data_IF_900768638296
#
_entry.id   IF_900768638296
#
_cell.length_a   1.000
_cell.length_b   1.000
_cell.length_c   1.000
_cell.angle_alpha   90.00
_cell.angle_beta   90.00
_cell.angle_gamma   90.00
#
_symmetry.space_group_name_H-M   'P 1'
#
loop_
_entity.id
_entity.type
_entity.pdbx_description
1 polymer ?
#
# COMPACT_ATOMS: atom_id res chain seq x y z
N UNK A 1 -7.33 -20.58 22.40
CA UNK A 1 -7.58 -19.16 22.35
C UNK A 1 -7.68 -18.73 20.61
N UNK A 2 -8.33 -17.47 20.24
CA UNK A 2 -8.53 -16.84 19.19
C UNK A 2 -7.21 -16.09 19.00
N UNK A 3 -5.80 -16.10 18.10
CA UNK A 3 -4.98 -15.74 17.43
C UNK A 3 -6.20 -14.71 16.29
N UNK A 4 -5.22 -13.08 16.71
CA UNK A 4 -5.93 -12.24 15.96
C UNK A 4 -4.99 -11.72 15.13
N UNK A 5 -5.18 -11.24 13.75
CA UNK A 5 -4.26 -10.67 12.64
C UNK A 5 -4.78 -9.49 11.85
N UNK A 6 -4.04 -8.46 11.84
CA UNK A 6 -4.58 -7.41 10.68
C UNK A 6 -3.88 -8.09 9.51
N UNK A 7 -4.43 -8.29 8.09
CA UNK A 7 -3.98 -8.36 6.82
C UNK A 7 -3.75 -7.46 6.16
N UNK A 8 -2.98 -6.78 5.41
CA UNK A 8 -3.12 -5.95 4.14
C UNK A 8 -2.74 -6.80 3.03
N UNK A 9 -3.37 -7.26 1.75
CA UNK A 9 -3.10 -7.38 0.94
C UNK A 9 -2.76 -6.49 -0.40
N UNK A 10 -1.52 -6.13 0.17
CA UNK A 10 -1.09 -4.65 -1.05
C UNK A 10 -0.55 -4.83 -2.18
N UNK A 11 -0.21 -4.51 -3.38
CA UNK A 11 0.49 -4.42 -4.42
C UNK A 11 1.77 -4.76 -4.47
N UNK A 12 2.46 -4.10 -3.19
CA UNK A 12 4.41 -4.38 -3.32
C UNK A 12 4.53 -5.64 -2.26
N UNK A 13 3.65 -5.48 -1.10
CA UNK A 13 3.53 -6.37 0.10
C UNK A 13 2.35 -6.83 0.41
N UNK A 14 2.29 -7.94 1.16
CA UNK A 14 1.51 -8.54 1.75
C UNK A 14 2.00 -8.26 3.46
N UNK A 15 1.05 -7.49 4.08
CA UNK A 15 1.79 -7.48 5.50
C UNK A 15 1.03 -8.09 6.71
N UNK A 16 1.44 -8.57 7.44
CA UNK A 16 0.49 -9.44 8.41
C UNK A 16 0.74 -8.19 9.55
N UNK A 17 -0.18 -7.55 10.85
CA UNK A 17 0.27 -7.28 12.45
C UNK A 17 -0.75 -8.13 12.84
N UNK A 18 0.13 -8.84 13.31
CA UNK A 18 -0.19 -9.45 15.26
C UNK A 18 0.31 -8.27 16.30
N UNK A 19 -0.98 -7.98 17.47
CA UNK A 19 -0.59 -6.97 18.35
C UNK A 19 0.76 -7.78 19.69
N UNK A 20 0.81 -8.85 19.39
CA UNK A 20 1.72 -9.92 20.29
C UNK A 20 3.54 -10.25 19.60
N UNK A 21 2.92 -10.90 17.96
CA UNK A 21 4.11 -11.15 17.35
C UNK A 21 4.15 -9.84 16.53
N UNK A 22 4.26 -8.81 16.63
CA UNK A 22 4.33 -7.46 15.83
C UNK A 22 4.17 -7.63 14.59
N UNK A 23 5.21 -7.61 12.99
CA UNK A 23 4.83 -6.91 11.69
C UNK A 23 5.78 -7.85 10.85
N UNK A 24 5.18 -8.67 9.98
CA UNK A 24 5.81 -9.76 9.23
C UNK A 24 5.23 -8.74 7.68
N UNK A 25 6.27 -9.13 6.62
CA UNK A 25 5.98 -8.49 5.48
C UNK A 25 6.55 -9.38 4.52
N UNK A 26 5.58 -9.69 3.62
CA UNK A 26 6.40 -10.77 2.13
C UNK A 26 5.83 -9.52 1.07
N UNK A 27 7.05 -10.01 -0.16
CA UNK A 27 6.69 -9.53 -1.52
C UNK A 27 5.27 -10.12 -1.87
N UNK A 28 4.84 -9.08 -2.38
CA UNK A 28 3.47 -9.53 -3.38
C UNK A 28 3.55 -10.28 -4.59
N UNK A 29 4.06 -11.15 -4.87
CA UNK A 29 4.65 -11.80 -5.75
C UNK A 29 4.96 -13.04 -6.05
N UNK A 30 4.84 -13.68 -6.96
CA UNK A 30 4.75 -15.17 -7.09
C UNK A 30 6.39 -15.20 -8.59
N UNK A 31 6.57 -16.51 -8.17
CA UNK A 31 7.94 -17.25 -9.10
C UNK A 31 7.45 -17.78 -9.98
N UNK A 32 6.97 -18.04 -11.64
CA UNK A 32 6.27 -19.03 -11.98
C UNK A 32 7.00 -19.57 -13.28
N UNK A 33 7.26 -20.58 -13.49
CA UNK A 33 7.86 -21.63 -14.49
C UNK A 33 7.41 -21.05 -16.46
N UNK A 34 7.72 -20.95 -16.86
CA UNK A 34 7.24 -20.33 -18.36
C UNK A 34 6.77 -21.12 -18.99
N UNK A 35 6.89 -22.31 -18.93
CA UNK A 35 6.50 -23.68 -19.54
C UNK A 35 5.36 -24.60 -19.16
N UNK A 36 5.39 -24.50 -17.89
CA UNK A 36 4.25 -25.33 -17.08
C UNK A 36 3.21 -24.33 -16.36
N UNK A 37 3.19 -23.25 -16.14
CA UNK A 37 2.99 -22.61 -15.69
C UNK A 37 2.32 -22.32 -13.68
N UNK A 38 3.79 -23.46 -13.35
CA UNK A 38 3.40 -23.89 -11.66
C UNK A 38 3.96 -22.47 -11.54
N UNK A 39 3.39 -22.63 -9.80
CA UNK A 39 4.21 -21.44 -9.35
C UNK A 39 5.35 -22.00 -8.78
N UNK A 40 6.87 -21.96 -8.52
CA UNK A 40 7.75 -22.49 -8.09
C UNK A 40 7.95 -22.04 -6.55
N UNK A 41 7.93 -20.38 -6.48
CA UNK A 41 7.90 -20.22 -5.16
C UNK A 41 7.05 -18.44 -5.10
N UNK A 42 6.96 -18.26 -3.56
CA UNK A 42 6.05 -16.82 -3.63
C UNK A 42 6.81 -16.21 -2.85
N UNK A 43 6.56 -14.79 -2.58
CA UNK A 43 6.70 -13.86 -1.47
C UNK A 43 8.44 -13.42 -1.88
N UNK A 44 9.41 -13.44 -0.89
CA UNK A 44 10.48 -12.55 -0.47
C UNK A 44 11.44 -14.08 -1.39
N UNK A 45 11.12 -15.33 -1.13
CA UNK A 45 11.63 -16.48 -2.12
C UNK A 45 11.30 -16.05 -3.62
N UNK A 46 10.23 -16.00 -4.04
CA UNK A 46 10.20 -15.51 -5.14
C UNK A 46 11.60 -14.47 -5.94
N UNK A 47 11.59 -14.04 -5.01
CA UNK A 47 12.29 -12.74 -5.41
C UNK A 47 14.23 -13.39 -5.42
N UNK A 48 14.32 -13.68 -4.02
CA UNK A 48 15.94 -14.91 -3.98
C UNK A 48 16.32 -15.62 -4.80
N UNK A 49 14.98 -16.15 -5.84
CA UNK A 49 15.41 -17.12 -6.39
C UNK A 49 15.45 -16.91 -8.41
N UNK A 50 14.78 -15.29 -8.25
CA UNK A 50 14.84 -14.96 -9.41
C UNK A 50 15.74 -14.66 -10.48
N UNK A 51 17.18 -14.18 -9.82
CA UNK A 51 18.46 -13.90 -10.62
C UNK A 51 18.89 -15.69 -11.71
N UNK A 52 18.82 -16.90 -10.71
CA UNK A 52 19.06 -17.74 -11.18
C UNK A 52 17.92 -18.01 -11.88
N UNK A 53 17.23 -18.09 -11.84
CA UNK A 53 15.92 -18.58 -12.88
C UNK A 53 14.83 -17.93 -13.69
N UNK A 54 15.67 -16.44 -13.94
CA UNK A 54 15.36 -15.59 -14.85
C UNK A 54 15.10 -16.14 -16.07
N UNK A 55 15.82 -16.98 -16.83
CA UNK A 55 15.55 -17.66 -18.30
C UNK A 55 14.48 -18.18 -17.97
N UNK A 56 14.26 -19.16 -17.44
CA UNK A 56 13.02 -19.97 -17.45
C UNK A 56 11.91 -19.89 -16.62
N UNK A 57 12.03 -18.52 -15.46
CA UNK A 57 10.50 -18.38 -15.20
C UNK A 57 10.66 -16.67 -15.12
N UNK A 58 9.16 -16.57 -14.55
CA UNK A 58 8.81 -15.64 -14.40
C UNK A 58 8.08 -14.83 -13.21
N UNK A 59 8.42 -13.48 -12.87
CA UNK A 59 8.06 -12.70 -11.15
C UNK A 59 6.44 -12.09 -11.66
N UNK A 60 5.40 -12.34 -11.32
CA UNK A 60 4.19 -12.07 -11.18
C UNK A 60 3.47 -11.34 -10.34
N UNK A 61 3.05 -10.84 -10.16
CA UNK A 61 1.86 -10.04 -9.20
C UNK A 61 0.45 -10.42 -8.86
N UNK A 62 0.17 -10.78 -8.48
CA UNK A 62 -1.06 -11.00 -8.49
C UNK A 62 -2.61 -9.56 -8.54
N UNK A 63 -1.70 -8.85 -7.97
CA UNK A 63 -2.82 -7.43 -8.04
C UNK A 63 -2.74 -6.73 -9.48
N UNK A 64 -3.86 -6.17 -9.69
CA UNK A 64 -3.47 -4.61 -10.77
C UNK A 64 -4.36 -4.03 -9.91
N UNK A 65 -3.19 -2.51 -10.39
CA UNK A 65 -3.91 -1.17 -10.29
C UNK A 65 -4.66 -1.59 -8.76
N UNK A 66 -3.93 -2.56 -7.55
CA UNK A 66 -4.40 -2.26 -6.17
C UNK A 66 -5.85 -3.30 -6.14
N UNK A 67 -6.08 -3.90 -7.04
CA UNK A 67 -7.23 -4.85 -7.40
C UNK A 67 -6.89 -6.48 -7.13
N UNK A 68 -7.68 -7.23 -6.43
CA UNK A 68 -6.96 -8.62 -7.26
C UNK A 68 -7.26 -9.34 -8.55
N UNK A 69 -6.41 -9.69 -8.98
CA UNK A 69 -5.95 -9.95 -10.52
C UNK A 69 -5.95 -11.32 -10.46
N UNK A 70 -5.12 -12.15 -10.00
CA UNK A 70 -5.07 -13.74 -10.00
C UNK A 70 -5.33 -14.10 -8.69
N UNK A 71 -6.01 -15.07 -8.65
CA UNK A 71 -6.69 -15.75 -7.39
C UNK A 71 -5.70 -16.85 -7.19
N UNK A 72 -5.44 -17.77 -7.54
CA UNK A 72 -4.58 -18.65 -7.60
C UNK A 72 -2.92 -18.28 -6.88
N UNK A 73 -2.62 -17.18 -7.62
CA UNK A 73 -1.03 -16.46 -7.15
C UNK A 73 -1.29 -16.10 -5.64
N UNK A 74 -2.51 -15.11 -5.91
CA UNK A 74 -3.00 -14.54 -4.49
C UNK A 74 -3.12 -15.90 -3.30
N UNK A 75 -3.82 -16.72 -3.44
CA UNK A 75 -4.55 -17.74 -2.12
C UNK A 75 -3.13 -18.50 -2.42
N UNK A 76 -1.82 -18.79 -3.22
CA UNK A 76 -0.80 -19.42 -2.66
C UNK A 76 0.15 -18.55 -2.06
N UNK A 77 0.20 -16.85 -1.98
CA UNK A 77 0.92 -16.58 -1.28
C UNK A 77 0.19 -16.11 0.10
N UNK A 78 -1.38 -15.99 -0.11
CA UNK A 78 -2.23 -16.31 1.69
C UNK A 78 -1.57 -16.75 2.41
N UNK A 79 -1.89 -18.30 1.76
CA UNK A 79 -1.45 -19.68 2.16
C UNK A 79 0.07 -19.70 2.74
N UNK A 80 1.10 -18.92 2.57
CA UNK A 80 2.29 -19.18 2.43
C UNK A 80 2.62 -18.35 3.88
N UNK A 81 1.63 -17.08 3.85
CA UNK A 81 2.07 -15.87 4.78
C UNK A 81 0.96 -16.67 6.22
N UNK A 82 0.28 -17.17 5.87
CA UNK A 82 -1.31 -17.66 6.94
C UNK A 82 -0.29 -18.77 7.72
N UNK A 83 0.27 -19.61 7.02
CA UNK A 83 1.24 -20.91 7.67
C UNK A 83 2.24 -20.97 8.38
N UNK A 84 3.09 -19.34 8.25
CA UNK A 84 4.14 -18.84 8.99
C UNK A 84 3.19 -18.71 10.38
N UNK A 85 2.20 -18.45 10.35
CA UNK A 85 1.72 -17.69 11.50
C UNK A 85 1.26 -18.82 12.78
N UNK A 86 2.43 -18.50 14.00
CA UNK A 86 1.90 -19.58 15.08
C UNK A 86 0.35 -19.24 15.47
N UNK A 87 -0.67 -20.21 15.44
CA UNK A 87 -1.92 -20.52 15.61
C UNK A 87 -2.46 -21.22 16.84
N UNK A 88 -2.75 -21.32 17.97
CA UNK A 88 -3.46 -21.87 19.10
C UNK A 88 -4.51 -22.84 18.21
N UNK A 89 -5.90 -22.30 18.60
CA UNK A 89 -6.95 -23.07 17.64
C UNK A 89 -7.33 -22.31 16.79
N UNK A 90 -7.87 -21.16 16.55
CA UNK A 90 -8.37 -20.44 15.59
C UNK A 90 -7.61 -19.15 15.07
N UNK A 91 -7.60 -19.08 13.90
CA UNK A 91 -7.48 -17.71 13.42
C UNK A 91 -8.22 -16.65 13.02
N UNK A 92 -8.47 -15.23 13.76
CA UNK A 92 -9.21 -14.62 13.28
C UNK A 92 -8.45 -13.40 12.55
N UNK A 93 -9.10 -13.35 11.20
CA UNK A 93 -8.41 -12.01 10.46
C UNK A 93 -8.92 -10.87 10.31
N UNK A 94 -8.44 -9.60 10.23
CA UNK A 94 -9.31 -8.43 10.12
C UNK A 94 -8.30 -8.27 8.45
N UNK A 95 -8.79 -7.94 7.61
CA UNK A 95 -8.71 -7.45 6.52
C UNK A 95 -8.46 -6.04 5.33
N UNK A 96 -7.72 -5.73 5.42
CA UNK A 96 -7.71 -3.98 4.23
C UNK A 96 -8.51 -4.48 3.24
N UNK A 97 -9.60 -3.40 2.90
CA UNK A 97 -10.06 -4.08 1.28
C UNK A 97 -10.00 -2.84 0.63
N UNK A 98 -10.15 -2.36 -0.59
CA UNK A 98 -10.32 -1.00 -1.20
C UNK A 98 -11.65 -0.62 -1.47
N UNK A 99 -11.63 0.82 -1.40
CA UNK A 99 -13.03 1.73 -1.38
C UNK A 99 -14.08 1.41 -2.20
N UNK A 100 -13.29 1.06 -3.57
CA UNK A 100 -13.90 0.54 -4.90
C UNK A 100 -14.41 -0.92 -5.15
N UNK A 101 -14.07 -1.68 -4.13
CA UNK A 101 -14.71 -3.21 -3.89
C UNK A 101 -15.59 -4.13 -4.36
N UNK A 102 -16.08 -4.30 -5.38
CA UNK A 102 -17.00 -4.69 -5.63
C UNK A 102 -17.57 -6.12 -4.88
N UNK A 103 -18.95 -6.45 -4.66
CA UNK A 103 -19.19 -7.34 -4.04
C UNK A 103 -18.99 -8.67 -4.41
N UNK A 104 -18.56 -9.21 -5.49
CA UNK A 104 -17.94 -10.41 -5.95
C UNK A 104 -16.57 -10.41 -5.72
N UNK A 105 -15.67 -9.27 -5.95
CA UNK A 105 -14.65 -9.39 -5.37
C UNK A 105 -14.19 -9.60 -4.05
N UNK A 106 -14.84 -9.11 -3.67
CA UNK A 106 -15.17 -9.14 -1.72
C UNK A 106 -15.42 -10.99 -1.06
N UNK A 107 -16.60 -11.45 -2.02
CA UNK A 107 -16.25 -12.80 -1.82
C UNK A 107 -15.14 -13.71 -2.30
N UNK A 108 -14.65 -13.51 -3.09
CA UNK A 108 -13.59 -13.76 -3.59
C UNK A 108 -12.60 -13.95 -2.30
N UNK A 109 -12.25 -12.47 -2.03
CA UNK A 109 -11.29 -11.93 -0.87
C UNK A 109 -11.62 -13.19 0.55
N UNK A 110 -12.61 -13.53 0.93
CA UNK A 110 -13.42 -13.80 1.86
C UNK A 110 -13.16 -15.64 1.74
N UNK A 111 -13.36 -16.04 0.44
CA UNK A 111 -12.89 -17.39 0.12
C UNK A 111 -11.89 -17.59 -0.01
N UNK A 112 -10.82 -17.03 -0.79
CA UNK A 112 -9.18 -17.40 -0.42
C UNK A 112 -9.11 -17.17 1.23
N UNK A 113 -9.39 -16.03 2.08
CA UNK A 113 -8.85 -16.55 3.45
C UNK A 113 -9.48 -17.57 4.21
N UNK A 114 -10.41 -17.65 4.10
CA UNK A 114 -11.17 -19.63 4.24
C UNK A 114 -10.13 -20.31 3.83
N UNK A 115 -10.53 -20.00 2.24
CA UNK A 115 -8.97 -21.44 1.81
C UNK A 115 -8.04 -21.85 2.55
N UNK A 116 -7.44 -20.54 2.88
CA UNK A 116 -6.40 -20.30 3.74
C UNK A 116 -5.87 -20.91 5.46
N UNK A 117 -7.46 -21.26 5.74
CA UNK A 117 -7.36 -21.75 6.92
C UNK A 117 -7.94 -20.73 8.18
N UNK A 118 -8.26 -19.56 7.31
CA UNK A 118 -8.81 -18.25 8.42
C UNK A 118 -10.41 -18.86 8.94
N UNK A 119 -9.97 -18.88 10.10
CA UNK A 119 -11.61 -19.13 10.46
C UNK A 119 -13.13 -18.08 10.73
N UNK A 120 -12.47 -17.21 11.00
CA UNK A 120 -13.33 -15.62 11.47
C UNK A 120 -12.69 -14.61 10.21
N UNK A 121 -13.09 -13.75 9.24
CA UNK A 121 -12.73 -12.68 8.72
C UNK A 121 -13.70 -11.53 8.37
N UNK A 122 -13.00 -10.45 9.06
CA UNK A 122 -13.64 -8.83 8.58
C UNK A 122 -12.77 -8.33 7.91
N UNK A 123 -13.65 -7.73 6.80
CA UNK A 123 -13.35 -6.66 6.11
C UNK A 123 -13.23 -5.33 6.20
N UNK A 124 -12.36 -4.03 6.16
CA UNK A 124 -12.25 -2.88 6.34
C UNK A 124 -11.72 -1.78 5.73
N UNK A 125 -12.22 -0.99 5.13
CA UNK A 125 -11.54 0.25 3.98
C UNK A 125 -10.57 0.22 4.32
N UNK A 126 -9.11 -0.05 3.70
CA UNK A 126 -7.84 0.61 3.62
C UNK A 126 -7.24 2.27 4.14
N UNK A 127 -8.24 3.20 4.09
CA UNK A 127 -8.11 4.60 3.97
C UNK A 127 -8.43 4.65 6.10
N UNK A 128 -9.22 3.80 6.23
CA UNK A 128 -9.68 3.85 7.74
C UNK A 128 -8.73 3.42 8.32
N UNK A 129 -8.38 1.97 7.91
CA UNK A 129 -7.48 1.10 9.04
C UNK A 129 -6.31 2.13 9.27
N UNK A 130 -5.71 2.64 7.92
CA UNK A 130 -4.57 3.43 7.94
C UNK A 130 -4.16 4.55 9.30
N UNK A 131 -5.76 5.50 8.73
CA UNK A 131 -6.23 6.45 10.64
C UNK A 131 -5.64 5.83 11.50
N UNK A 132 -6.19 4.70 11.68
CA UNK A 132 -6.18 3.81 12.95
C UNK A 132 -4.84 3.68 13.32
N UNK A 133 -4.35 3.16 12.71
CA UNK A 133 -2.98 2.38 12.68
C UNK A 133 -2.17 3.76 13.00
N UNK A 134 -2.41 4.90 12.07
CA UNK A 134 -1.38 5.84 12.39
C UNK A 134 -1.63 6.74 13.95
N UNK A 135 -2.40 5.84 14.31
CA UNK A 135 -2.76 6.70 16.24
C UNK A 135 -4.03 7.67 15.82
N UNK A 136 -5.09 7.49 14.64
CA UNK A 136 -6.12 8.43 14.86
C UNK A 136 -7.37 7.81 15.10
N UNK A 137 -8.28 8.02 15.20
CA UNK A 137 -9.73 7.37 15.65
C UNK A 137 -10.68 7.49 14.56
N UNK A 138 -11.36 7.18 14.49
CA UNK A 138 -12.41 6.69 13.32
C UNK A 138 -13.94 8.25 13.70
N UNK A 139 -13.33 8.42 14.86
CA UNK A 139 -14.51 9.15 15.84
C UNK A 139 -14.35 10.98 15.06
N UNK A 140 -12.80 10.98 14.70
CA UNK A 140 -12.09 12.48 14.09
C UNK A 140 -13.05 12.80 12.71
N UNK A 141 -13.27 14.11 12.57
CA UNK A 141 -13.42 14.47 11.63
C UNK A 141 -12.10 14.99 10.93
N UNK A 142 -11.59 13.91 9.74
CA UNK A 142 -10.12 14.03 9.74
C UNK A 142 -10.54 13.58 7.84
N UNK A 143 -9.55 13.95 7.25
CA UNK A 143 -9.17 13.20 5.98
C UNK A 143 -7.80 11.58 6.11
N UNK A 144 -8.14 11.05 5.58
CA UNK A 144 -6.78 9.72 5.29
C UNK A 144 -6.65 9.67 3.98
N UNK A 145 -5.43 9.47 4.09
CA UNK A 145 -4.60 9.60 2.66
C UNK A 145 -3.41 8.39 2.59
N UNK A 146 -4.08 7.10 2.17
CA UNK A 146 -2.82 6.41 2.26
C UNK A 146 -2.04 6.32 0.71
N UNK A 147 -1.39 6.60 0.43
CA UNK A 147 -0.59 6.04 -0.78
C UNK A 147 0.65 4.91 -0.91
N UNK A 148 -0.08 3.87 -1.48
CA UNK A 148 0.30 2.63 -1.68
C UNK A 148 1.67 2.85 -3.12
N UNK A 149 1.95 1.50 -3.61
CA UNK A 149 2.76 1.20 -4.40
C UNK A 149 1.84 1.48 -5.69
N UNK A 150 0.28 0.97 -5.94
CA UNK A 150 -0.09 1.15 -7.27
C UNK A 150 -1.26 1.92 -7.14
N UNK A 151 -1.74 2.33 -5.65
CA UNK A 151 -3.01 3.40 -5.69
C UNK A 151 -2.78 4.06 -4.50
N UNK A 152 -3.95 5.06 -4.52
CA UNK A 152 -3.62 5.92 -3.10
C UNK A 152 -5.14 5.83 -2.83
N UNK A 153 -5.61 5.55 -1.50
CA UNK A 153 -7.06 5.46 -0.73
C UNK A 153 -6.90 6.64 -0.17
N UNK A 154 -8.22 6.80 -0.03
CA UNK A 154 -8.76 8.40 0.28
C UNK A 154 -10.04 8.10 0.85
N UNK A 155 -10.03 8.37 2.33
CA UNK A 155 -11.46 8.58 3.05
C UNK A 155 -11.36 9.74 3.55
N UNK A 156 -12.61 10.20 4.13
CA UNK A 156 -13.14 11.63 4.70
C UNK A 156 -13.73 11.19 5.96
N UNK A 157 -13.91 11.39 7.25
CA UNK A 157 -14.35 10.75 8.19
C UNK A 157 -14.82 12.16 8.92
N UNK A 158 -16.23 11.62 9.27
CA UNK A 158 -16.39 13.01 10.05
C UNK A 158 -17.83 12.55 10.96
N UNK A 159 -17.41 12.39 12.60
CA UNK A 159 -18.43 12.04 13.67
C UNK A 159 -18.18 10.68 12.96
N UNK A 160 -17.56 9.88 13.46
CA UNK A 160 -17.31 8.11 12.94
C UNK A 160 -18.21 7.64 11.84
N UNK A 161 -18.68 8.51 10.54
CA UNK A 161 -19.20 8.24 9.55
C UNK A 161 -18.27 8.61 8.62
N UNK A 162 -18.06 7.75 7.38
CA UNK A 162 -17.56 8.30 6.29
C UNK A 162 -18.40 8.63 5.48
N UNK A 163 -17.55 9.96 5.29
CA UNK A 163 -18.37 11.13 4.28
C UNK A 163 -18.36 11.01 2.64
N UNK A 164 -17.02 10.34 2.10
CA UNK A 164 -16.51 10.49 1.06
C UNK A 164 -15.61 9.26 0.92
N UNK A 165 -15.37 8.71 0.19
CA UNK A 165 -14.45 7.70 -0.12
C UNK A 165 -13.89 7.58 -1.61
N UNK A 166 -12.29 7.49 -2.01
CA UNK A 166 -11.88 7.13 -3.52
C UNK A 166 -10.65 6.82 -3.35
N UNK A 167 -10.31 5.69 -4.47
CA UNK A 167 -9.47 5.24 -5.29
C UNK A 167 -9.21 5.47 -6.81
N UNK A 168 -7.90 6.16 -6.34
CA UNK A 168 -7.09 6.49 -7.54
C UNK A 168 -5.43 5.53 -7.94
N UNK A 169 -6.04 5.45 -9.40
CA UNK A 169 -4.45 4.60 -9.53
C UNK A 169 -3.59 5.80 -9.69
N UNK A 170 -2.80 6.00 -8.67
CA UNK A 170 -1.73 6.94 -8.60
C UNK A 170 -0.94 5.99 -7.16
N UNK A 171 0.20 5.95 -7.08
CA UNK A 171 1.00 5.35 -6.12
C UNK A 171 2.64 5.47 -6.65
N UNK A 172 3.36 4.97 -5.49
CA UNK A 172 4.91 4.73 -5.65
C UNK A 172 5.60 4.37 -6.78
N UNK A 173 5.17 3.69 -7.66
CA UNK A 173 5.46 2.74 -9.02
C UNK A 173 5.18 4.05 -10.01
N UNK A 174 4.25 5.09 -9.93
CA UNK A 174 4.37 6.14 -11.01
C UNK A 174 5.62 6.90 -10.98
N UNK A 175 6.14 6.93 -9.32
CA UNK A 175 7.35 7.81 -9.67
C UNK A 175 8.56 7.09 -10.10
N UNK A 176 8.71 5.84 -10.03
CA UNK A 176 9.50 4.79 -10.23
C UNK A 176 9.31 4.87 -11.27
N UNK A 177 8.00 4.55 -12.44
CA UNK A 177 7.98 4.85 -13.69
C UNK A 177 8.33 5.79 -14.18
N UNK A 178 8.33 7.32 -13.70
CA UNK A 178 9.33 8.63 -14.05
C UNK A 178 10.49 8.51 -14.11
N UNK A 179 11.26 8.43 -12.81
CA UNK A 179 12.67 7.71 -12.96
C UNK A 179 13.32 7.11 -13.96
N UNK A 180 12.54 5.88 -14.39
CA UNK A 180 12.82 4.88 -14.75
C UNK A 180 12.83 5.49 -16.65
N UNK A 181 11.80 6.26 -17.17
CA UNK A 181 11.60 7.23 -17.80
C UNK A 181 12.93 8.04 -18.31
N UNK A 182 13.24 9.04 -17.38
CA UNK A 182 13.74 10.14 -17.61
C UNK A 182 15.60 9.37 -17.36
N UNK A 183 15.70 8.08 -17.24
CA UNK A 183 16.94 7.80 -17.21
C UNK A 183 16.84 7.20 -18.92
N UNK A 184 15.80 6.49 -19.16
CA UNK A 184 15.47 6.51 -20.68
C UNK A 184 15.80 7.45 -21.81
N UNK A 185 15.37 8.16 -21.03
CA UNK A 185 15.18 9.59 -21.99
C UNK A 185 16.89 10.56 -21.86
N UNK A 186 18.17 10.54 -21.18
CA UNK A 186 18.62 11.05 -20.86
C UNK A 186 19.72 10.24 -21.74
N UNK A 187 20.27 9.00 -21.81
CA UNK A 187 21.03 8.80 -21.75
C UNK A 187 20.72 7.07 -22.59
N UNK A 188 19.53 7.07 -23.16
CA UNK A 188 18.88 5.70 -23.70
C UNK A 188 19.47 4.26 -23.15
N UNK A 189 19.12 4.79 -21.85
CA UNK A 189 20.06 3.25 -20.77
C UNK A 189 18.35 2.60 -20.48
N UNK A 190 18.46 1.69 -20.43
CA UNK A 190 17.30 0.69 -20.00
C UNK A 190 17.53 0.21 -18.42
N UNK A 191 16.58 0.45 -17.65
CA UNK A 191 17.04 0.19 -16.11
C UNK A 191 15.19 -0.63 -15.84
N UNK A 192 15.70 -2.15 -14.60
CA UNK A 192 14.66 -2.58 -14.15
C UNK A 192 13.64 -1.18 -12.92
N UNK A 193 12.51 -1.63 -12.99
CA UNK A 193 12.05 -1.29 -12.38
C UNK A 193 11.95 -1.09 -10.59
N UNK A 194 13.09 -1.88 -10.45
CA UNK A 194 13.16 -2.60 -8.90
C UNK A 194 15.02 -1.04 -9.16
N UNK A 195 15.42 -1.11 -9.81
CA UNK A 195 16.96 -0.12 -9.31
C UNK A 195 15.67 1.22 -9.81
N UNK A 196 14.86 1.67 -10.28
CA UNK A 196 14.26 2.86 -10.29
C UNK A 196 13.70 3.31 -9.19
N UNK A 197 12.78 2.10 -8.63
CA UNK A 197 12.26 2.37 -7.01
C UNK A 197 14.01 2.75 -6.09
N UNK A 198 14.60 2.02 -6.38
CA UNK A 198 16.09 2.37 -5.45
C UNK A 198 16.53 3.51 -5.27
N UNK A 199 16.77 4.50 -6.98
CA UNK A 199 16.69 5.83 -6.69
C UNK A 199 15.64 6.86 -6.27
N UNK A 200 14.51 6.19 -6.50
CA UNK A 200 13.42 7.32 -6.23
C UNK A 200 13.82 7.06 -4.50
N UNK A 201 13.69 6.07 -3.80
CA UNK A 201 13.98 5.88 -2.46
C UNK A 201 15.06 6.16 -2.01
N UNK A 202 16.36 6.51 -2.98
CA UNK A 202 17.55 7.26 -1.88
C UNK A 202 17.63 8.46 -2.52
N UNK A 203 17.13 8.75 -3.64
CA UNK A 203 17.81 10.59 -4.45
C UNK A 203 16.21 11.18 -4.36
N UNK A 204 14.93 10.58 -4.33
CA UNK A 204 14.21 11.30 -4.63
C UNK A 204 13.55 12.25 -3.35
N UNK A 205 13.35 13.67 -4.14
CA UNK A 205 12.38 14.19 -3.58
C UNK A 205 11.32 15.03 -3.83
N UNK A 206 10.40 15.77 -3.20
CA UNK A 206 9.61 16.84 -3.57
C UNK A 206 9.46 18.11 -2.73
N UNK A 207 10.69 18.31 -2.32
CA UNK A 207 10.89 19.40 -1.72
C UNK A 207 12.58 19.95 -1.32
N UNK A 208 12.28 20.92 -1.42
CA UNK A 208 13.91 21.64 -1.24
C UNK A 208 14.64 20.95 0.11
N UNK A 209 15.92 21.16 0.29
CA UNK A 209 16.89 20.93 1.51
C UNK A 209 17.18 19.20 1.24
N UNK A 210 16.75 18.73 0.80
CA UNK A 210 17.55 17.56 0.48
C UNK A 210 19.03 17.07 0.59
N UNK A 211 19.99 16.40 1.11
CA UNK A 211 21.19 16.82 0.90
C UNK A 211 21.85 16.51 -0.24
N UNK A 212 22.58 17.01 -1.23
CA UNK A 212 23.09 16.44 -2.21
C UNK A 212 23.85 15.26 -1.98
N UNK A 213 22.95 13.89 -2.94
CA UNK A 213 23.71 12.90 -3.06
C UNK A 213 23.56 12.28 -4.60
N UNK A 214 24.31 11.13 -4.76
CA UNK A 214 24.20 10.48 -6.31
C UNK A 214 24.47 9.17 -6.01
N UNK A 215 24.04 8.17 -6.84
CA UNK A 215 24.09 6.93 -6.83
C UNK A 215 24.70 6.18 -8.15
N UNK A 216 25.79 4.92 -8.07
CA UNK A 216 25.91 4.57 -9.46
C UNK A 216 25.31 3.48 -10.27
N UNK A 217 24.76 3.49 -11.13
CA UNK A 217 23.51 2.14 -11.62
C UNK A 217 24.61 1.27 -12.42
N UNK A 218 23.79 0.25 -13.14
CA UNK A 218 24.32 -0.19 -14.47
C UNK A 218 22.57 -0.57 -14.92
N UNK A 219 22.74 -0.23 -15.91
CA UNK A 219 21.52 -0.66 -17.28
C UNK A 219 22.46 -1.15 -18.08
N UNK A 220 21.60 -1.03 -19.39
CA UNK A 220 21.25 -1.53 -20.64
C UNK A 220 21.40 -0.36 -21.29
N UNK A 221 21.99 -0.45 -22.36
CA UNK A 221 21.98 0.77 -24.12
C UNK A 221 20.75 -0.23 -25.26
N UNK A 222 19.58 0.61 -24.85
CA UNK A 222 18.47 0.35 -25.70
C UNK A 222 18.99 -0.06 -27.17
N UNK A 223 19.92 0.78 -27.87
CA UNK A 223 19.94 0.50 -28.99
C UNK A 223 21.46 -1.23 -29.45
N UNK A 224 22.26 -1.20 -28.13
CA UNK A 224 22.90 -2.53 -28.73
C UNK A 224 22.98 -3.19 -27.57
N UNK A 225 22.21 -3.02 -26.68
CA UNK A 225 21.69 -3.96 -25.32
C UNK A 225 23.44 -4.10 -24.81
N UNK A 226 24.39 -3.34 -24.86
CA UNK A 226 25.73 -3.43 -23.71
C UNK A 226 25.47 -2.59 -22.33
N UNK A 227 25.90 -3.36 -21.32
CA UNK A 227 26.01 -2.90 -20.12
C UNK A 227 26.21 -1.81 -20.30
N UNK A 228 25.93 -0.68 -19.65
CA UNK A 228 26.55 0.53 -18.96
C UNK A 228 26.72 1.06 -17.59
N UNK A 229 27.63 1.65 -17.16
CA UNK A 229 27.41 2.58 -15.83
C UNK A 229 27.19 4.12 -15.92
N UNK A 230 25.90 4.25 -15.21
CA UNK A 230 26.18 5.74 -15.20
C UNK A 230 25.62 6.61 -13.63
N UNK A 231 26.29 7.57 -13.74
CA UNK A 231 25.65 8.02 -11.93
C UNK A 231 24.50 8.84 -12.24
N UNK A 232 23.68 8.89 -11.32
CA UNK A 232 22.50 9.65 -11.05
C UNK A 232 22.61 10.57 -9.69
N UNK A 233 22.14 12.12 -9.86
CA UNK A 233 22.31 12.75 -8.83
C UNK A 233 20.68 13.17 -8.46
N UNK A 234 21.03 13.50 -7.05
CA UNK A 234 19.45 13.89 -6.57
C UNK A 234 19.16 15.58 -7.42
N UNK A 235 20.46 16.13 -8.20
CA UNK A 235 19.51 17.55 -8.54
C UNK A 235 18.79 16.55 -10.01
N UNK A 236 19.42 15.80 -11.04
CA UNK A 236 19.02 15.22 -12.18
C UNK A 236 17.49 14.31 -11.61
N UNK A 237 16.98 14.33 -10.71
CA UNK A 237 15.74 13.86 -10.39
C UNK A 237 14.38 15.20 -9.78
N UNK A 238 15.18 16.05 -9.89
CA UNK A 238 14.65 17.66 -9.32
C UNK A 238 13.64 17.41 -10.79
N UNK A 239 12.10 17.62 -10.29
CA UNK A 239 11.33 17.83 -11.79
C UNK A 239 10.63 16.10 -12.16
N UNK A 240 11.55 15.63 -12.16
CA UNK A 240 10.87 14.09 -12.99
C UNK A 240 9.77 14.22 -11.95
N UNK A 241 9.55 14.38 -10.64
CA UNK A 241 8.19 13.73 -10.28
C UNK A 241 7.19 14.66 -10.51
N UNK A 242 7.21 15.87 -11.10
CA UNK A 242 6.15 16.83 -11.46
C UNK A 242 4.64 16.22 -11.67
N UNK A 243 4.88 15.30 -12.78
CA UNK A 243 3.58 14.65 -13.60
C UNK A 243 2.76 13.69 -12.25
N UNK A 244 3.15 12.70 -11.74
CA UNK A 244 2.72 11.77 -10.93
C UNK A 244 2.55 12.49 -9.64
N UNK A 245 2.97 13.81 -9.32
CA UNK A 245 3.25 14.63 -7.85
C UNK A 245 1.49 15.52 -8.58
N UNK A 246 1.66 16.04 -9.62
CA UNK A 246 0.43 16.65 -9.87
C UNK A 246 -1.01 15.88 -9.99
N UNK A 247 -0.52 14.55 -10.29
CA UNK A 247 -2.01 13.83 -10.58
C UNK A 247 -2.47 13.44 -8.72
N UNK A 248 -1.57 12.84 -7.54
CA UNK A 248 -1.64 12.49 -6.28
C UNK A 248 -2.03 13.99 -5.77
N UNK A 249 -1.87 15.04 -5.93
CA UNK A 249 -2.22 16.41 -5.30
C UNK A 249 -3.56 16.62 -5.92
N UNK A 250 -3.86 16.45 -6.84
CA UNK A 250 -5.49 16.99 -7.60
C UNK A 250 -6.05 15.64 -7.15
N UNK A 251 -5.91 14.37 -6.94
CA UNK A 251 -6.76 13.36 -6.30
C UNK A 251 -7.04 14.06 -4.93
N UNK A 252 -6.33 14.22 -4.08
CA UNK A 252 -6.67 14.84 -2.56
C UNK A 252 -7.33 16.21 -2.68
N UNK A 253 -7.23 17.07 -3.94
CA UNK A 253 -8.05 18.37 -4.03
C UNK A 253 -9.44 18.19 -4.20
N UNK A 254 -9.76 17.33 -5.08
CA UNK A 254 -10.94 16.33 -5.38
C UNK A 254 -11.69 16.09 -4.37
N UNK A 255 -11.13 15.29 -3.71
CA UNK A 255 -11.87 14.68 -2.22
C UNK A 255 -12.06 15.94 -1.05
N UNK A 256 -11.08 16.35 -1.07
CA UNK A 256 -11.65 18.21 -0.30
C UNK A 256 -12.81 18.78 -0.60
N UNK A 257 -12.56 19.02 -2.31
CA UNK A 257 -14.16 19.51 -2.60
C UNK A 257 -15.07 18.89 -2.61
N UNK A 258 -15.08 17.68 -2.10
CA UNK A 258 -16.29 16.86 -1.79
C UNK A 258 -16.67 16.82 -0.33
N UNK A 259 -15.87 17.58 0.69
CA UNK A 259 -16.67 17.94 1.73
C UNK A 259 -17.63 18.26 1.79
N UNK A 260 -18.64 18.28 2.64
CA UNK A 260 -19.64 19.37 2.84
C UNK A 260 -19.45 20.11 3.79
N UNK A 261 -20.14 21.46 3.36
CA UNK A 261 -19.77 23.29 4.02
C UNK A 261 -19.94 23.10 5.29
N UNK A 262 -20.78 22.43 6.04
CA UNK A 262 -21.00 22.22 7.55
C UNK A 262 -19.62 21.44 8.25
N UNK A 263 -19.12 20.38 7.33
CA UNK A 263 -18.05 19.99 8.19
C UNK A 263 -16.59 20.04 7.92
N UNK A 264 -16.52 21.29 6.92
CA UNK A 264 -15.39 21.93 6.44
C UNK A 264 -14.51 21.85 7.54
N UNK A 265 -14.81 23.21 8.27
CA UNK A 265 -13.86 23.44 9.61
C UNK A 265 -13.39 22.66 10.64
N UNK A 266 -14.37 21.44 10.60
CA UNK A 266 -13.83 20.37 11.46
C UNK A 266 -12.87 19.40 11.07
N UNK A 267 -12.95 19.29 9.58
CA UNK A 267 -12.16 18.51 8.79
C UNK A 267 -10.47 19.21 8.81
N UNK A 268 -10.69 20.32 8.31
CA UNK A 268 -9.59 20.84 8.26
C UNK A 268 -8.51 22.05 9.46
N UNK A 269 -9.22 21.03 10.57
CA UNK A 269 -9.23 21.46 11.88
C UNK A 269 -8.28 20.29 12.24
N UNK A 270 -8.31 19.55 11.80
CA UNK A 270 -7.91 18.17 11.67
C UNK A 270 -6.68 17.56 10.92
N UNK A 271 -6.69 18.29 9.94
CA UNK A 271 -5.99 17.83 8.53
C UNK A 271 -6.17 16.55 8.02
N UNK A 272 -5.10 16.49 7.38
CA UNK A 272 -4.78 15.06 6.14
C UNK A 272 -3.62 14.57 7.35
N UNK A 273 -4.28 12.75 7.32
CA UNK A 273 -3.49 11.96 7.84
C UNK A 273 -2.55 11.13 6.83
N UNK A 274 -1.45 11.54 6.40
CA UNK A 274 -0.41 10.80 5.47
C UNK A 274 0.18 9.64 5.78
N UNK A 275 -0.23 8.60 4.76
CA UNK A 275 0.29 6.67 5.32
C UNK A 275 0.42 6.50 3.62
N UNK A 276 1.25 5.19 4.01
CA UNK A 276 1.75 4.48 3.09
C UNK A 276 3.20 4.77 2.75
N UNK A 277 3.50 3.67 1.85
CA UNK A 277 4.64 3.77 1.50
C UNK A 277 5.18 4.97 0.61
N UNK A 278 4.42 5.12 -0.41
CA UNK A 278 4.60 5.96 -1.13
C UNK A 278 4.11 7.49 -0.63
N UNK A 279 4.06 7.51 0.91
CA UNK A 279 4.06 9.07 1.25
C UNK A 279 5.22 8.84 2.06
N UNK A 280 6.42 8.23 1.77
CA UNK A 280 8.05 8.56 2.27
C UNK A 280 8.70 8.94 1.39
N UNK A 281 8.51 9.65 0.01
CA UNK A 281 8.77 10.33 -0.45
C UNK A 281 9.22 11.38 0.28
N UNK A 282 10.99 12.50 0.27
CA UNK A 282 11.13 13.73 0.69
C UNK A 282 10.57 14.53 0.62
N UNK A 283 9.69 15.29 1.83
CA UNK A 283 8.53 16.61 1.51
C UNK A 283 7.60 16.50 0.95
N UNK A 284 6.98 15.21 0.77
CA UNK A 284 5.44 15.44 -0.07
C UNK A 284 5.27 15.74 1.06
N UNK A 285 4.65 15.52 2.45
CA UNK A 285 3.94 16.25 3.79
C UNK A 285 4.17 17.41 3.69
N UNK A 286 5.12 18.32 3.17
CA UNK A 286 5.46 19.59 3.02
C UNK A 286 4.89 20.17 2.14
N UNK A 287 4.90 19.35 0.42
CA UNK A 287 4.48 20.03 -0.66
C UNK A 287 2.64 19.93 -0.72
N UNK A 288 2.21 18.87 0.24
CA UNK A 288 0.66 18.65 0.04
C UNK A 288 0.08 19.91 1.04
N UNK A 289 0.90 19.76 1.84
CA UNK A 289 0.05 21.33 3.18
C UNK A 289 0.45 22.58 2.20
N UNK A 290 1.34 23.23 1.41
CA UNK A 290 1.76 24.25 0.56
C UNK A 290 0.46 24.04 -0.17
N UNK A 291 0.45 23.08 -1.22
CA UNK A 291 -0.40 23.37 -2.31
C UNK A 291 -1.86 23.45 -1.92
N UNK A 292 -2.56 22.25 -0.44
CA UNK A 292 -3.65 22.00 -0.67
C UNK A 292 -3.99 23.37 0.49
N UNK A 293 -3.41 23.59 1.32
CA UNK A 293 -3.81 24.98 2.52
C UNK A 293 -4.52 24.35 3.73
N UNK A 294 -3.99 23.26 3.65
CA UNK A 294 -4.63 22.16 4.71
C UNK A 294 -3.28 21.41 5.50
N UNK A 295 -3.57 21.29 6.88
CA UNK A 295 -2.19 20.49 7.79
C UNK A 295 -2.09 19.00 7.13
N UNK A 296 -1.11 18.99 7.49
CA UNK A 296 -0.39 17.23 6.89
C UNK A 296 0.32 16.44 8.34
N UNK A 297 -0.20 15.57 8.71
CA UNK A 297 0.76 14.93 9.43
C UNK A 297 1.22 13.77 9.09
N UNK A 298 2.27 12.85 9.46
CA UNK A 298 2.36 11.33 8.94
C UNK A 298 3.09 10.89 10.18
N UNK A 299 2.53 9.74 10.76
CA UNK A 299 3.28 8.28 11.35
C UNK A 299 4.89 8.40 11.57
N UNK A 300 5.17 7.76 12.15
CA UNK A 300 6.72 7.47 12.31
C UNK A 300 7.26 6.40 11.36
N UNK A 301 6.06 5.19 11.21
CA UNK A 301 5.83 4.21 10.45
C UNK A 301 4.69 4.07 9.61
N UNK A 302 4.84 4.74 8.67
CA UNK A 302 4.11 5.12 7.82
C UNK A 302 3.13 3.99 6.67
N UNK A 303 4.19 2.97 6.02
CA UNK A 303 3.89 1.84 5.09
C UNK A 303 3.71 0.91 6.32
N UNK A 304 3.30 0.93 7.59
CA UNK A 304 2.38 -0.30 8.68
C UNK A 304 1.22 0.13 8.38
N UNK A 305 0.84 1.52 8.45
CA UNK A 305 -0.14 1.96 9.40
C UNK A 305 -1.41 0.85 8.51
N UNK A 306 -1.74 0.17 7.53
CA UNK A 306 -3.12 -0.48 6.82
C UNK A 306 -2.83 -1.60 8.21
N UNK A 307 -2.32 -2.18 8.26
CA UNK A 307 -1.75 -3.54 8.56
C UNK A 307 -2.15 -3.92 10.39
N UNK A 308 -1.49 -2.54 11.08
CA UNK A 308 -1.22 -2.09 12.44
C UNK A 308 -2.86 -1.99 12.61
N UNK A 309 -3.49 -0.76 11.79
CA UNK A 309 -4.89 -0.36 11.94
C UNK A 309 -6.05 -1.62 11.85
N UNK A 310 -5.57 -2.53 11.45
CA UNK A 310 -6.46 -3.54 10.99
C UNK A 310 -6.40 -4.67 12.20
N UNK A 311 -5.40 -5.15 12.66
CA UNK A 311 -4.64 -5.42 14.05
C UNK A 311 -5.14 -5.10 15.61
N UNK A 312 -5.16 -3.73 15.54
CA UNK A 312 -6.04 -2.54 16.32
C UNK A 312 -7.34 -2.87 16.48
N UNK A 313 -8.25 -2.70 15.26
CA UNK A 313 -9.58 -3.25 14.71
C UNK A 313 -9.88 -4.54 15.40
N UNK A 314 -9.36 -5.60 14.92
CA UNK A 314 -9.57 -6.74 15.15
C UNK A 314 -9.20 -7.33 16.63
N UNK A 315 -8.37 -6.77 17.27
CA UNK A 315 -8.62 -6.49 18.99
C UNK A 315 -9.64 -6.03 19.83
N UNK A 316 -10.41 -4.98 18.89
CA UNK A 316 -11.71 -4.29 19.87
C UNK A 316 -13.04 -5.31 19.36
N UNK A 317 -13.10 -6.02 18.49
CA UNK A 317 -14.22 -6.78 18.07
C UNK A 317 -14.52 -7.83 19.06
N UNK A 318 -15.42 -7.97 19.47
CA UNK A 318 -16.37 -8.80 20.74
C UNK A 318 -15.95 -10.13 20.40
N UNK A 319 -15.81 -11.04 20.93
CA UNK A 319 -15.39 -12.77 21.05
C UNK A 319 -17.06 -13.66 20.51
N UNK A 320 -17.64 -12.83 21.32
CA UNK A 320 -19.38 -13.28 21.35
C UNK A 320 -20.03 -13.25 20.05
N UNK A 321 -20.08 -12.28 19.45
CA UNK A 321 -20.53 -12.11 17.74
C UNK A 321 -19.63 -12.62 16.86
N UNK A 322 -20.11 -13.51 16.60
CA UNK A 322 -19.65 -14.74 15.73
C UNK A 322 -21.05 -14.62 14.14
N UNK A 323 -20.26 -13.36 13.58
CA UNK A 323 -20.76 -13.17 12.41
C UNK A 323 -19.55 -13.37 11.64
N UNK A 324 -19.61 -14.78 10.60
CA UNK A 324 -19.25 -14.61 9.77
C UNK A 324 -18.76 -13.82 8.77
N UNK A 325 -17.78 -13.99 7.50
CA UNK A 325 -17.41 -13.16 6.76
C UNK A 325 -17.49 -11.92 6.12
N UNK A 326 -17.58 -10.82 6.97
CA UNK A 326 -18.42 -9.37 6.92
C UNK A 326 -17.71 -8.31 6.65
N UNK A 327 -17.78 -7.56 5.96
CA UNK A 327 -17.54 -6.23 5.71
C UNK A 327 -18.22 -5.87 7.26
N UNK A 328 -16.96 -4.49 7.99
CA UNK A 328 -17.52 -3.96 8.78
C UNK A 328 -17.12 -2.55 8.94
N UNK A 329 -16.60 -1.83 7.75
CA UNK A 329 -16.46 -0.88 8.07
C UNK A 329 -17.14 0.55 8.51
N UNK A 330 -18.94 -0.16 8.60
CA UNK A 330 -19.34 0.95 8.81
C UNK A 330 -19.61 0.96 10.27
N UNK A 331 -19.41 0.05 10.69
CA UNK A 331 -19.37 -0.62 12.70
C UNK A 331 -18.30 0.01 13.09
N UNK A 332 -16.74 0.46 12.28
CA UNK A 332 -15.46 0.20 13.31
C UNK A 332 -16.01 1.61 14.33
N UNK A 333 -16.52 2.70 13.74
CA UNK A 333 -16.43 3.98 14.57
C UNK A 333 -17.49 3.26 15.89
N UNK A 334 -18.06 2.47 15.81
CA UNK A 334 -18.60 1.79 17.14
C UNK A 334 -18.19 1.07 18.24
N UNK A 335 -16.73 0.41 17.91
CA UNK A 335 -15.46 0.29 18.71
C UNK A 335 -15.06 1.07 19.39
N UNK A 336 -15.53 2.53 19.16
CA UNK A 336 -14.48 3.55 19.79
C UNK A 336 -15.46 4.37 20.16
N UNK A 337 -16.66 4.59 20.77
CA UNK A 337 -17.65 5.16 21.31
C UNK A 337 -17.77 4.72 23.14
N UNK A 338 -16.97 3.62 23.10
CA UNK A 338 -16.86 3.22 24.93
C UNK A 338 -15.40 3.91 25.44
#
# INVERSE_FOLDING_TARGET
MITKIGLDLGYANITVSDMTAGIYREQSVALIDKDSRRIISVGNSAIEQWDELSDRALLVRPFKNGLLFDRQITQSIVSHVVGSIPVEEKLRCVIGIPSDLIAKQEKEVFAILSDAGISESYAVNRAVAALIGAGGTPLQSVISVNVGASATEIAVMHNGQITYTSREIIGGEDFDKAVKQYIAEQGGVNVSLSVARAIKEQLGSVWHGKEESSVDIEGTLSLTGNSVKMTISSEDIVGVFEKPLHRLLMSVAVAIKKIPLDQVEAVFKNGIVLTGGGSMIHGLDLMMNKVLGISVRQPADPIDSVARGLSIINSKIPVKNRVGNKNITSLVANYYKD
#
